data_IF_751062428504
#
_entry.id   IF_751062428504
#
_cell.length_a   1.000
_cell.length_b   1.000
_cell.length_c   1.000
_cell.angle_alpha   90.00
_cell.angle_beta   90.00
_cell.angle_gamma   90.00
#
_symmetry.space_group_name_H-M   'P 1'
#
loop_
_entity.id
_entity.type
_entity.pdbx_description
1 polymer ?
#
# COMPACT_ATOMS: atom_id res chain seq x y z
N UNK A 1 2.12 -6.86 -17.49
CA UNK A 1 1.66 -7.47 -17.08
C UNK A 1 0.57 -7.27 -15.94
N UNK A 2 -0.75 -7.31 -16.91
CA UNK A 2 -2.18 -6.91 -16.52
C UNK A 2 -2.65 -8.09 -16.80
N UNK A 3 -3.88 -8.91 -15.98
CA UNK A 3 -4.79 -9.77 -16.70
C UNK A 3 -3.82 -11.31 -15.97
N UNK A 4 -3.52 -11.59 -15.04
CA UNK A 4 -3.45 -13.08 -14.69
C UNK A 4 -4.10 -13.34 -13.08
N UNK A 5 -4.20 -12.16 -12.05
CA UNK A 5 -4.31 -11.88 -10.39
C UNK A 5 -5.46 -12.72 -9.86
N UNK A 6 -6.76 -13.33 -10.80
CA UNK A 6 -7.81 -13.96 -9.92
C UNK A 6 -7.00 -15.48 -9.67
N UNK A 7 -6.10 -16.01 -10.27
CA UNK A 7 -5.93 -17.19 -10.07
C UNK A 7 -5.38 -18.04 -9.54
N UNK A 8 -4.75 -17.21 -8.69
CA UNK A 8 -3.74 -17.27 -7.32
C UNK A 8 -5.00 -17.80 -6.06
N UNK A 9 -5.79 -16.22 -5.94
CA UNK A 9 -6.67 -16.40 -4.50
C UNK A 9 -8.25 -16.95 -5.07
N UNK A 10 -8.19 -17.07 -6.15
CA UNK A 10 -9.36 -18.38 -6.45
C UNK A 10 -8.92 -19.50 -5.93
N UNK A 11 -7.48 -19.66 -6.07
CA UNK A 11 -7.37 -21.51 -5.32
C UNK A 11 -6.86 -21.63 -4.36
N UNK A 12 -6.31 -20.31 -3.42
CA UNK A 12 -5.73 -20.59 -2.45
C UNK A 12 -6.14 -19.36 -1.34
N UNK A 13 -6.17 -19.43 0.27
CA UNK A 13 -6.59 -18.66 1.01
C UNK A 13 -5.68 -17.32 0.97
N UNK A 14 -6.21 -16.13 1.13
CA UNK A 14 -5.07 -15.06 1.68
C UNK A 14 -4.05 -15.13 2.62
N UNK A 15 -4.21 -15.81 3.56
CA UNK A 15 -3.31 -16.56 4.62
C UNK A 15 -2.26 -17.58 3.84
N UNK A 16 -2.83 -18.02 3.41
CA UNK A 16 -1.45 -18.75 2.86
C UNK A 16 -0.92 -18.06 1.98
N UNK A 17 -1.30 -17.30 0.85
CA UNK A 17 -0.20 -16.22 -0.04
C UNK A 17 0.42 -15.36 0.67
N UNK A 18 0.09 -14.99 1.72
CA UNK A 18 0.81 -14.03 2.86
C UNK A 18 1.95 -14.88 3.63
N UNK A 19 1.42 -15.95 4.02
CA UNK A 19 2.45 -17.02 4.45
C UNK A 19 3.94 -17.14 3.60
N UNK A 20 3.10 -17.36 2.55
CA UNK A 20 3.98 -17.63 1.20
C UNK A 20 4.83 -16.60 0.79
N UNK A 21 4.63 -15.68 0.77
CA UNK A 21 5.55 -14.33 0.96
C UNK A 21 6.54 -14.16 1.68
N UNK A 22 6.19 -14.46 3.03
CA UNK A 22 7.17 -14.61 4.16
C UNK A 22 7.97 -15.54 4.08
N UNK A 23 7.49 -16.19 3.76
CA UNK A 23 8.67 -17.31 3.18
C UNK A 23 9.98 -17.35 2.29
N UNK A 24 9.30 -16.77 1.16
CA UNK A 24 10.11 -16.65 0.22
C UNK A 24 10.80 -15.16 0.95
N UNK A 25 10.85 -13.94 1.51
CA UNK A 25 11.64 -13.17 2.25
C UNK A 25 12.62 -13.98 3.43
N UNK A 26 11.83 -14.75 3.96
CA UNK A 26 12.68 -15.60 4.82
C UNK A 26 13.86 -16.56 4.68
N UNK A 27 13.82 -16.62 3.34
CA UNK A 27 14.44 -17.60 2.07
C UNK A 27 15.81 -17.03 2.22
N UNK A 28 16.02 -15.55 1.72
CA UNK A 28 16.73 -15.11 0.84
C UNK A 28 17.26 -13.77 1.89
N UNK A 29 16.29 -13.73 2.62
CA UNK A 29 16.63 -12.38 3.36
C UNK A 29 17.01 -13.29 5.03
N UNK A 30 18.20 -13.74 4.86
CA UNK A 30 18.45 -14.91 6.29
C UNK A 30 18.58 -13.97 7.14
N UNK A 31 18.76 -12.57 7.42
CA UNK A 31 19.08 -12.27 8.53
C UNK A 31 18.18 -11.11 9.11
N UNK A 32 17.36 -11.22 8.37
CA UNK A 32 16.03 -10.92 9.03
C UNK A 32 14.79 -11.81 9.73
N UNK A 33 14.39 -11.34 11.01
CA UNK A 33 13.34 -12.41 11.93
C UNK A 33 12.30 -12.49 11.20
N UNK A 34 11.29 -13.46 11.31
CA UNK A 34 10.46 -13.70 11.20
C UNK A 34 9.18 -12.42 11.78
N UNK A 35 9.42 -11.70 12.66
CA UNK A 35 8.80 -10.63 13.64
C UNK A 35 8.50 -9.44 12.17
N UNK A 36 9.71 -9.09 12.14
CA UNK A 36 10.01 -8.16 11.19
C UNK A 36 9.77 -8.04 9.99
N UNK A 37 9.07 -9.10 9.55
CA UNK A 37 8.95 -9.34 8.39
C UNK A 37 7.80 -9.11 7.97
N UNK A 38 6.85 -9.82 9.26
CA UNK A 38 5.24 -9.36 9.53
C UNK A 38 4.94 -8.13 9.97
N UNK A 39 5.88 -7.64 10.71
CA UNK A 39 5.19 -6.18 10.93
C UNK A 39 5.53 -4.81 9.82
N UNK A 40 6.65 -5.49 9.05
CA UNK A 40 6.71 -4.53 8.08
C UNK A 40 5.65 -4.44 6.98
N UNK A 41 5.20 -5.67 6.80
CA UNK A 41 3.93 -6.26 5.55
C UNK A 41 2.54 -5.43 6.52
N UNK A 42 2.65 -5.61 7.76
CA UNK A 42 1.29 -5.24 8.67
C UNK A 42 1.59 -3.33 8.34
N UNK A 43 2.35 -2.72 7.88
CA UNK A 43 2.45 -1.21 7.91
C UNK A 43 0.91 -0.95 7.21
N UNK A 44 -0.22 0.29 7.13
CA UNK A 44 -1.23 0.74 7.04
C UNK A 44 -1.26 1.02 5.40
N UNK A 45 0.74 1.45 5.17
CA UNK A 45 1.00 1.82 4.28
C UNK A 45 1.75 1.39 3.47
N UNK A 46 2.71 -0.07 3.70
CA UNK A 46 3.18 -0.76 3.22
C UNK A 46 1.91 -1.74 1.70
N UNK A 47 2.71 -1.55 0.81
CA UNK A 47 2.09 -2.11 -0.97
C UNK A 47 2.91 -3.42 -1.21
N UNK A 48 2.39 -4.60 -1.49
CA UNK A 48 3.16 -5.82 -2.25
C UNK A 48 2.96 -5.63 -3.71
N UNK A 49 4.30 -6.16 -4.38
CA UNK A 49 4.19 -6.37 -5.72
C UNK A 49 4.28 -8.16 -5.82
N UNK A 50 3.61 -8.92 -6.07
CA UNK A 50 3.95 -10.43 -6.19
C UNK A 50 3.98 -10.54 -7.50
N UNK A 51 4.72 -11.51 -8.08
CA UNK A 51 5.08 -11.51 -9.11
C UNK A 51 4.75 -13.44 -9.21
N UNK A 52 3.70 -13.72 -10.16
CA UNK A 52 3.58 -15.33 -10.05
C UNK A 52 3.84 -16.15 -11.72
N UNK A 53 4.12 -17.09 -11.48
CA UNK A 53 4.10 -17.84 -12.69
C UNK A 53 2.91 -18.73 -13.16
N UNK A 54 2.73 -18.70 -14.48
CA UNK A 54 1.70 -19.69 -15.31
C UNK A 54 1.49 -21.02 -14.52
N UNK A 55 0.21 -21.71 -14.25
CA UNK A 55 -0.44 -22.90 -13.79
C UNK A 55 1.38 -23.97 -14.54
N UNK A 56 1.28 -23.66 -16.00
CA UNK A 56 2.27 -24.65 -16.41
C UNK A 56 4.26 -24.63 -16.05
N UNK A 57 4.12 -23.81 -15.44
CA UNK A 57 5.44 -23.50 -15.65
C UNK A 57 5.86 -23.79 -14.04
N UNK A 58 4.71 -23.22 -12.66
CA UNK A 58 4.44 -24.04 -11.48
C UNK A 58 4.71 -25.42 -11.67
N UNK A 59 4.21 -26.02 -12.67
CA UNK A 59 3.80 -27.40 -12.80
C UNK A 59 5.29 -28.41 -13.45
N UNK A 60 5.78 -27.64 -14.00
CA UNK A 60 7.33 -28.09 -15.29
C UNK A 60 8.22 -27.74 -13.75
N UNK A 61 8.39 -26.50 -12.71
CA UNK A 61 9.19 -26.17 -11.75
C UNK A 61 9.00 -27.13 -11.08
N UNK A 62 7.79 -27.55 -10.81
CA UNK A 62 7.49 -28.32 -9.24
C UNK A 62 7.53 -30.34 -9.34
N UNK A 63 7.74 -30.66 -11.11
CA UNK A 63 8.23 -32.01 -11.65
C UNK A 63 9.98 -31.87 -11.41
N UNK A 64 10.00 -30.77 -12.58
CA UNK A 64 11.59 -30.78 -12.65
C UNK A 64 12.77 -30.89 -10.85
N UNK A 65 11.73 -30.35 -9.92
CA UNK A 65 12.50 -30.46 -8.10
C UNK A 65 12.19 -31.90 -7.67
N UNK A 66 11.37 -32.60 -8.31
CA UNK A 66 11.14 -33.77 -7.36
C UNK A 66 12.07 -34.75 -7.30
N UNK A 67 12.71 -35.00 -5.99
CA UNK A 67 13.32 -36.05 -5.51
C UNK A 67 13.99 -37.21 -6.21
N UNK A 68 15.14 -37.73 -6.58
CA UNK A 68 15.45 -38.71 -7.20
C UNK A 68 14.98 -40.25 -5.96
N UNK A 69 14.22 -41.26 -6.93
CA UNK A 69 14.37 -42.30 -5.90
C UNK A 69 14.91 -42.75 -4.71
N UNK A 70 16.37 -42.44 -4.50
CA UNK A 70 17.11 -42.99 -3.68
C UNK A 70 16.72 -41.67 -2.75
N UNK A 71 16.55 -40.46 -2.53
CA UNK A 71 16.08 -39.73 -1.85
C UNK A 71 14.73 -39.65 -0.99
N UNK A 72 13.75 -39.94 -1.68
CA UNK A 72 12.72 -40.10 -1.75
C UNK A 72 12.07 -40.81 0.06
N UNK A 73 12.22 -41.93 0.13
CA UNK A 73 12.44 -42.77 1.57
C UNK A 73 13.16 -41.94 2.68
N UNK A 74 14.15 -41.48 2.35
CA UNK A 74 14.89 -40.59 3.72
C UNK A 74 14.36 -39.71 3.55
N UNK A 75 13.68 -38.05 2.55
CA UNK A 75 12.40 -37.27 2.90
C UNK A 75 11.54 -37.60 3.17
N UNK A 76 10.26 -38.73 3.19
CA UNK A 76 9.60 -39.61 3.89
C UNK A 76 9.90 -39.57 5.38
N UNK A 77 10.84 -40.19 5.35
CA UNK A 77 11.29 -40.03 6.81
C UNK A 77 11.33 -38.86 8.02
N UNK A 78 12.43 -38.15 7.47
CA UNK A 78 12.37 -36.87 7.81
C UNK A 78 10.77 -35.62 8.30
N UNK A 79 10.07 -35.88 7.07
CA UNK A 79 9.03 -35.61 6.68
C UNK A 79 8.13 -35.81 8.21
N UNK A 80 7.90 -37.16 8.23
CA UNK A 80 6.93 -38.37 9.43
C UNK A 80 7.95 -37.79 10.62
N UNK A 81 8.90 -38.05 10.99
CA UNK A 81 9.79 -37.61 12.14
C UNK A 81 9.40 -35.61 12.69
N UNK A 82 9.09 -35.35 11.91
CA UNK A 82 9.49 -33.78 11.80
C UNK A 82 7.52 -33.80 12.63
N UNK A 83 6.25 -34.24 11.91
CA UNK A 83 5.52 -34.50 12.52
C UNK A 83 5.40 -34.95 13.76
N UNK A 84 6.16 -35.99 14.43
CA UNK A 84 6.35 -36.71 15.30
C UNK A 84 6.47 -35.84 16.45
N UNK A 85 7.95 -34.95 16.25
CA UNK A 85 8.60 -34.40 17.03
C UNK A 85 7.84 -33.18 17.63
N UNK A 86 7.00 -32.80 16.16
CA UNK A 86 5.74 -31.13 16.53
C UNK A 86 5.15 -31.75 17.50
N UNK A 87 4.34 -32.69 17.00
CA UNK A 87 3.22 -33.08 17.92
C UNK A 87 3.50 -33.38 19.30
N UNK A 88 4.48 -34.03 19.88
CA UNK A 88 4.94 -33.98 21.34
C UNK A 88 5.19 -32.91 21.90
N UNK A 89 6.30 -31.57 21.37
CA UNK A 89 6.18 -30.89 21.65
C UNK A 89 4.80 -29.76 21.92
N UNK A 90 3.89 -29.77 21.23
CA UNK A 90 2.61 -29.20 21.61
C UNK A 90 1.84 -30.18 23.07
N UNK A 91 2.21 -31.41 23.20
CA UNK A 91 1.33 -32.07 24.11
C UNK A 91 2.12 -31.61 25.63
N UNK A 92 3.12 -30.92 25.73
CA UNK A 92 4.16 -31.10 26.63
C UNK A 92 3.72 -29.55 27.83
N UNK A 93 3.32 -28.40 26.56
CA UNK A 93 3.38 -27.73 27.05
C UNK A 93 2.18 -26.73 27.26
N UNK A 94 0.78 -27.57 27.16
CA UNK A 94 -0.83 -27.22 27.74
C UNK A 94 -0.99 -28.09 28.75
N UNK A 95 -0.53 -27.32 29.68
CA UNK A 95 -1.02 -27.74 31.18
C UNK A 95 -1.59 -26.38 31.88
N UNK A 96 -2.74 -26.18 32.18
CA UNK A 96 -3.18 -25.21 33.07
C UNK A 96 -4.09 -24.03 31.99
N UNK A 97 -4.84 -24.33 31.03
CA UNK A 97 -6.31 -23.51 31.46
C UNK A 97 -7.53 -24.00 30.75
N UNK A 98 -7.92 -24.70 31.63
CA UNK A 98 -9.47 -25.52 31.49
C UNK A 98 -9.89 -24.28 31.74
N UNK A 99 -11.47 -24.10 30.64
CA UNK A 99 -12.56 -23.28 31.12
C UNK A 99 -13.75 -24.05 30.43
N UNK A 100 -14.29 -24.79 30.14
CA UNK A 100 -15.95 -24.98 29.25
C UNK A 100 -16.18 -24.76 27.97
N UNK A 101 -16.21 -25.76 27.34
CA UNK A 101 -17.45 -26.25 26.31
C UNK A 101 -18.39 -25.10 26.49
N UNK A 102 -18.64 -24.15 25.34
CA UNK A 102 -20.23 -24.08 25.10
C UNK A 102 -19.85 -23.90 23.34
N UNK A 103 -20.67 -24.70 22.53
CA UNK A 103 -21.05 -24.20 21.41
C UNK A 103 -22.19 -23.07 21.09
N UNK A 104 -20.98 -22.62 19.58
CA UNK A 104 -22.07 -21.92 18.84
C UNK A 104 -21.06 -22.18 17.58
N UNK A 105 -22.17 -22.12 16.52
CA UNK A 105 -21.72 -21.97 15.13
C UNK A 105 -20.82 -20.37 14.94
N UNK A 106 -19.73 -20.51 13.52
CA UNK A 106 -19.27 -19.12 13.19
C UNK A 106 -20.28 -18.89 12.22
N UNK A 107 -21.25 -17.93 12.36
CA UNK A 107 -21.78 -17.40 11.16
C UNK A 107 -20.81 -16.80 10.40
N UNK A 108 -20.74 -16.82 9.04
CA UNK A 108 -19.97 -16.34 8.32
C UNK A 108 -20.24 -14.80 7.92
N UNK A 109 -19.27 -13.98 8.76
CA UNK A 109 -18.91 -12.73 8.17
C UNK A 109 -17.57 -12.13 7.50
N UNK A 110 -17.41 -12.72 6.79
CA UNK A 110 -16.08 -11.90 6.02
C UNK A 110 -16.15 -10.61 5.06
N UNK A 111 -15.97 -9.84 5.76
CA UNK A 111 -15.84 -8.24 5.50
C UNK A 111 -14.75 -7.83 5.55
N UNK A 112 -13.68 -7.35 4.54
CA UNK A 112 -13.09 -5.98 4.48
C UNK A 112 -11.41 -6.43 5.10
N UNK A 113 -11.02 -7.19 3.86
CA UNK A 113 -9.21 -6.78 3.61
C UNK A 113 -9.09 -6.28 2.50
N UNK A 114 -8.97 -4.96 2.70
CA UNK A 114 -8.80 -4.09 1.60
C UNK A 114 -7.39 -4.30 0.40
N UNK A 115 -7.71 -5.13 -0.64
CA UNK A 115 -7.09 -5.38 -1.29
C UNK A 115 -6.96 -4.19 -2.20
N UNK A 116 -5.86 -3.42 -2.32
CA UNK A 116 -5.53 -2.16 -3.39
C UNK A 116 -4.88 -3.07 -4.37
N UNK A 117 -5.26 -3.46 -5.53
CA UNK A 117 -5.45 -3.64 -6.87
C UNK A 117 -5.28 -2.02 -7.72
N UNK A 118 -4.16 -1.88 -8.22
CA UNK A 118 -3.67 -1.07 -9.22
C UNK A 118 -4.72 -0.98 -10.02
N UNK A 119 -6.03 -0.80 -10.08
CA UNK A 119 -6.95 -0.23 -11.40
C UNK A 119 -7.07 1.31 -11.08
N UNK A 120 -6.40 2.17 -12.17
CA UNK A 120 -6.37 3.25 -12.72
C UNK A 120 -7.71 3.57 -13.77
N UNK A 121 -9.05 3.62 -13.24
CA UNK A 121 -9.62 3.89 -14.39
C UNK A 121 -10.46 5.67 -13.94
N UNK A 122 -10.06 6.13 -14.90
CA UNK A 122 -10.74 7.70 -14.16
C UNK A 122 -11.29 7.49 -13.99
N UNK A 123 -12.04 8.39 -13.02
CA UNK A 123 -13.46 9.20 -12.97
C UNK A 123 -13.61 9.93 -11.81
N UNK A 124 -12.99 10.95 -11.44
CA UNK A 124 -13.48 12.46 -10.92
C UNK A 124 -14.29 12.66 -10.13
N UNK A 125 -14.70 12.10 -9.23
CA UNK A 125 -15.93 12.10 -7.94
C UNK A 125 -15.43 12.31 -6.68
N UNK A 126 -15.57 13.31 -6.34
CA UNK A 126 -15.18 13.98 -4.98
C UNK A 126 -15.94 12.56 -3.98
N UNK A 127 -15.24 12.35 -2.84
CA UNK A 127 -15.87 11.80 -1.65
C UNK A 127 -15.27 11.88 -0.53
N UNK A 128 -16.71 12.83 0.21
CA UNK A 128 -16.47 13.42 1.36
C UNK A 128 -16.01 12.62 2.45
N UNK A 129 -15.47 12.67 3.46
CA UNK A 129 -14.40 12.33 4.84
C UNK A 129 -15.72 11.59 5.54
N UNK A 130 -15.69 10.30 5.76
CA UNK A 130 -16.11 9.47 6.17
C UNK A 130 -15.43 8.97 7.47
N UNK A 131 -14.90 9.50 9.07
CA UNK A 131 -14.59 9.40 10.21
C UNK A 131 -14.97 7.73 10.14
N UNK A 132 -14.54 6.67 9.46
CA UNK A 132 -14.79 4.97 10.29
C UNK A 132 -13.92 5.02 11.62
N UNK A 133 -14.32 5.68 12.81
CA UNK A 133 -14.01 5.06 14.40
C UNK A 133 -12.69 3.30 14.27
N UNK A 134 -11.88 3.88 14.59
CA UNK A 134 -10.78 2.90 14.82
C UNK A 134 -10.92 1.92 16.00
N UNK A 135 -11.73 0.71 15.85
CA UNK A 135 -11.13 -0.35 16.24
C UNK A 135 -9.39 -0.89 16.24
N UNK A 136 -8.80 -0.27 16.87
CA UNK A 136 -7.92 -0.65 16.48
C UNK A 136 -7.48 -2.30 17.73
N UNK A 137 -7.77 -3.55 17.09
CA UNK A 137 -7.31 -4.63 17.20
C UNK A 137 -6.44 -4.88 16.38
N UNK A 138 -4.63 -4.92 16.88
CA UNK A 138 -3.83 -4.99 16.15
C UNK A 138 -4.28 -6.39 15.27
N UNK A 139 -4.33 -6.49 14.13
CA UNK A 139 -4.17 -7.22 13.50
C UNK A 139 -2.86 -8.29 13.18
N UNK A 140 -2.80 -9.32 14.03
CA UNK A 140 -1.92 -9.85 13.96
C UNK A 140 -1.49 -10.85 13.08
N UNK A 141 -0.68 -10.52 11.87
CA UNK A 141 -0.81 -11.34 10.34
C UNK A 141 -0.15 -12.81 10.37
N UNK A 142 0.51 -12.86 11.97
CA UNK A 142 1.46 -14.19 12.24
C UNK A 142 0.99 -15.07 12.37
N UNK A 143 -0.84 -15.05 13.01
CA UNK A 143 -1.83 -16.14 13.05
C UNK A 143 -2.09 -16.77 11.55
N UNK A 144 -2.09 -18.12 12.55
CA UNK A 144 -2.13 -19.25 10.96
C UNK A 144 -0.71 -19.71 10.44
N UNK A 145 0.32 -19.09 10.97
CA UNK A 145 1.41 -19.61 10.50
C UNK A 145 1.48 -20.82 10.73
N UNK A 146 1.50 -21.65 12.00
CA UNK A 146 1.43 -23.24 12.19
C UNK A 146 0.70 -23.91 11.05
N UNK A 147 -0.76 -23.30 11.16
CA UNK A 147 -1.50 -24.36 9.97
C UNK A 147 -0.74 -24.40 8.72
N UNK A 148 -0.39 -22.70 8.20
CA UNK A 148 0.31 -22.86 7.18
C UNK A 148 1.54 -24.04 7.06
N UNK A 149 2.28 -23.97 8.01
CA UNK A 149 3.48 -25.12 8.07
C UNK A 149 3.00 -26.05 7.89
N UNK A 150 2.11 -26.95 8.83
CA UNK A 150 1.27 -28.07 8.55
C UNK A 150 0.73 -28.40 7.50
N UNK A 151 0.13 -27.69 6.79
CA UNK A 151 -0.87 -27.74 5.43
C UNK A 151 0.45 -27.89 4.49
N UNK A 152 1.46 -27.42 4.74
CA UNK A 152 2.64 -27.33 3.46
C UNK A 152 3.73 -28.72 3.64
N UNK A 153 3.59 -28.64 4.92
CA UNK A 153 4.47 -30.32 5.26
C UNK A 153 3.56 -31.18 5.10
N UNK A 154 2.47 -31.57 4.93
CA UNK A 154 1.24 -32.67 4.64
C UNK A 154 0.90 -32.55 3.03
N UNK A 155 1.18 -31.68 2.45
CA UNK A 155 0.98 -31.53 0.90
C UNK A 155 2.54 -32.48 0.06
N UNK A 156 3.31 -31.63 1.17
CA UNK A 156 4.28 -32.33 0.23
C UNK A 156 4.87 -33.79 1.04
N UNK A 157 4.20 -34.38 1.99
CA UNK A 157 4.28 -35.95 2.51
C UNK A 157 3.61 -36.61 1.36
N UNK A 158 2.15 -36.30 1.44
CA UNK A 158 1.31 -37.01 0.30
C UNK A 158 2.02 -36.59 -0.97
N UNK A 159 2.20 -35.68 -1.55
CA UNK A 159 3.48 -35.65 -2.74
C UNK A 159 4.38 -37.15 -2.91
N UNK A 160 5.36 -37.26 -1.99
CA UNK A 160 6.26 -38.25 -1.72
C UNK A 160 5.82 -39.67 -1.99
N UNK A 161 4.90 -39.72 -0.76
CA UNK A 161 3.84 -40.78 -0.77
C UNK A 161 3.36 -41.41 -2.39
N UNK A 162 2.84 -40.38 -2.98
CA UNK A 162 2.25 -40.54 -4.27
C UNK A 162 3.36 -41.32 -5.17
N UNK A 163 4.85 -40.33 -4.98
CA UNK A 163 6.12 -40.74 -5.90
C UNK A 163 6.51 -42.23 -5.84
N UNK A 164 6.37 -42.48 -4.12
CA UNK A 164 7.07 -43.57 -3.71
C UNK A 164 5.81 -45.09 -4.39
N UNK A 165 4.37 -44.89 -4.42
CA UNK A 165 3.60 -45.37 -4.51
C UNK A 165 3.44 -45.68 -5.69
N UNK A 166 4.21 -44.82 -7.10
CA UNK A 166 4.09 -44.74 -8.00
C UNK A 166 5.18 -45.01 -8.48
N UNK A 167 5.75 -46.60 -8.74
CA UNK A 167 7.10 -47.32 -8.89
C UNK A 167 7.79 -46.91 -10.54
N UNK A 168 6.64 -46.11 -11.43
CA UNK A 168 7.17 -46.35 -13.03
C UNK A 168 7.69 -45.19 -13.52
N UNK A 169 7.81 -43.43 -12.71
CA UNK A 169 8.25 -42.58 -12.62
C UNK A 169 8.81 -42.33 -13.69
N UNK A 170 9.93 -42.38 -14.65
CA UNK A 170 10.77 -41.71 -15.84
C UNK A 170 10.91 -40.18 -15.56
N UNK A 171 12.13 -39.98 -15.21
CA UNK A 171 12.46 -37.91 -15.19
C UNK A 171 11.94 -37.30 -15.82
N UNK A 172 10.60 -37.76 -16.84
CA UNK A 172 10.16 -37.14 -18.27
C UNK A 172 8.77 -37.29 -18.29
N UNK A 173 8.09 -38.46 -17.57
CA UNK A 173 6.53 -39.03 -18.07
C UNK A 173 5.69 -38.39 -17.07
N UNK A 174 5.05 -36.95 -17.56
CA UNK A 174 3.98 -36.04 -16.70
C UNK A 174 3.09 -36.70 -15.87
N UNK A 175 3.53 -36.62 -14.93
CA UNK A 175 2.03 -36.69 -13.92
C UNK A 175 0.96 -36.17 -14.91
N UNK A 176 -0.01 -36.56 -14.63
CA UNK A 176 -1.34 -36.06 -15.14
C UNK A 176 -1.34 -34.55 -14.75
N UNK A 177 -1.69 -33.84 -15.62
CA UNK A 177 -1.46 -32.15 -15.02
C UNK A 177 -2.69 -32.14 -13.99
N UNK A 178 -3.75 -32.76 -14.09
CA UNK A 178 -4.43 -32.93 -12.80
C UNK A 178 -4.50 -33.43 -11.23
N UNK A 179 -3.61 -34.36 -11.29
CA UNK A 179 -2.79 -34.94 -10.44
C UNK A 179 -1.77 -33.99 -9.66
N UNK A 180 -0.92 -33.84 -10.16
CA UNK A 180 0.31 -32.29 -9.92
C UNK A 180 -1.01 -30.97 -9.45
N UNK A 181 -1.57 -30.90 -9.90
CA UNK A 181 -2.24 -29.50 -9.21
C UNK A 181 -3.03 -29.62 -7.66
N UNK A 182 -3.34 -30.81 -7.19
CA UNK A 182 -3.65 -31.37 -6.24
C UNK A 182 -2.38 -31.07 -5.12
N UNK A 183 -1.38 -31.47 -4.98
CA UNK A 183 -0.04 -31.22 -4.65
C UNK A 183 0.50 -29.96 -4.50
N UNK A 184 -0.06 -29.05 -5.58
CA UNK A 184 0.89 -27.15 -5.73
C UNK A 184 0.30 -26.76 -4.33
N UNK A 185 1.54 -25.84 -3.76
CA UNK A 185 0.97 -25.23 -2.80
C UNK A 185 1.42 -23.39 -3.43
N UNK A 186 0.61 -22.46 -2.75
CA UNK A 186 0.89 -21.36 -3.03
C UNK A 186 2.43 -20.38 -3.74
N UNK A 187 3.25 -21.61 -2.73
CA UNK A 187 4.73 -21.46 -2.74
C UNK A 187 5.56 -21.69 -4.51
N UNK A 188 4.57 -22.52 -4.75
CA UNK A 188 5.53 -23.20 -6.53
C UNK A 188 4.45 -22.40 -7.55
N UNK A 189 3.98 -20.97 -7.15
CA UNK A 189 3.45 -19.87 -8.33
C UNK A 189 4.24 -18.68 -7.63
N UNK A 190 4.49 -18.78 -6.47
CA UNK A 190 5.14 -17.17 -6.32
C UNK A 190 6.63 -17.29 -6.37
N UNK A 191 6.78 -15.96 -7.62
CA UNK A 191 8.66 -16.31 -8.21
C UNK A 191 9.32 -15.20 -7.52
N UNK A 192 8.40 -14.13 -7.13
CA UNK A 192 9.12 -13.13 -6.62
C UNK A 192 8.21 -12.23 -5.96
N UNK A 193 8.77 -11.31 -4.84
CA UNK A 193 7.63 -10.45 -4.16
C UNK A 193 8.89 -9.17 -3.68
N UNK A 194 8.38 -8.05 -3.76
CA UNK A 194 8.40 -6.90 -3.47
C UNK A 194 7.52 -5.83 -2.22
N UNK A 195 8.08 -5.60 -1.35
CA UNK A 195 7.15 -4.83 -0.25
C UNK A 195 8.03 -3.81 -0.08
N UNK A 196 7.07 -2.35 -0.42
CA UNK A 196 7.76 -0.83 -0.09
C UNK A 196 6.39 0.16 0.19
N UNK A 197 6.85 0.93 1.57
CA UNK A 197 5.70 1.33 1.96
C UNK A 197 5.85 3.32 1.95
N UNK A 198 4.96 3.75 1.40
CA UNK A 198 4.35 5.28 1.21
C UNK A 198 5.01 5.63 2.10
N UNK A 199 5.95 6.46 2.80
CA UNK A 199 5.94 7.47 4.01
C UNK A 199 6.72 9.12 3.20
N UNK A 200 6.27 9.88 4.57
CA UNK A 200 6.32 11.08 4.27
C UNK A 200 7.78 11.65 5.27
N UNK A 201 8.46 11.86 5.26
CA UNK A 201 9.86 12.55 5.29
C UNK A 201 10.10 13.59 4.83
N UNK A 202 10.08 14.49 6.15
CA UNK A 202 10.59 16.01 5.68
C UNK A 202 9.68 16.80 4.80
N UNK A 203 7.89 16.23 4.93
CA UNK A 203 6.97 17.37 3.67
C UNK A 203 7.32 16.43 2.17
N UNK A 204 8.05 15.41 1.98
CA UNK A 204 8.37 14.81 0.82
C UNK A 204 7.41 13.27 1.27
N UNK A 205 6.96 13.24 -0.58
CA UNK A 205 5.85 11.63 -0.36
C UNK A 205 7.66 10.78 -1.08
N UNK A 206 7.78 9.86 -0.11
CA UNK A 206 8.67 8.53 -0.54
C UNK A 206 8.32 7.41 -0.89
N UNK A 207 8.65 6.54 -1.69
CA UNK A 207 8.19 5.01 -1.60
C UNK A 207 9.87 4.38 -0.86
N UNK A 208 9.63 3.80 0.53
CA UNK A 208 10.99 3.09 0.81
C UNK A 208 10.61 1.84 0.70
N UNK A 209 11.58 1.01 -0.07
CA UNK A 209 11.23 -0.04 -0.27
C UNK A 209 11.69 -1.22 1.07
N UNK A 210 11.17 -1.66 1.61
CA UNK A 210 11.35 -2.91 2.83
C UNK A 210 12.15 -4.00 2.53
N UNK A 211 11.45 -4.54 1.40
CA UNK A 211 11.79 -6.57 1.07
C UNK A 211 11.46 -6.11 -0.85
N UNK A 212 13.01 -6.85 -1.22
CA UNK A 212 12.96 -7.75 -2.73
C UNK A 212 13.26 -8.60 -2.62
N UNK A 213 12.20 -10.09 -3.04
CA UNK A 213 13.22 -11.04 -3.19
C UNK A 213 12.89 -12.11 -4.65
N UNK A 214 13.71 -12.42 -5.21
CA UNK A 214 13.36 -13.35 -6.35
C UNK A 214 14.37 -15.02 -6.16
N UNK A 215 12.63 -15.80 -6.23
CA UNK A 215 13.35 -17.13 -6.17
C UNK A 215 14.89 -17.28 -7.18
N UNK A 216 16.10 -18.34 -6.66
CA UNK A 216 17.01 -18.82 -7.45
C UNK A 216 16.36 -19.15 -8.88
N UNK A 217 16.02 -19.79 -8.91
CA UNK A 217 15.60 -19.98 -10.40
C UNK A 217 15.31 -19.61 -11.35
N UNK A 218 14.72 -18.01 -10.72
CA UNK A 218 14.43 -17.16 -11.41
C UNK A 218 15.09 -16.14 -11.41
N UNK A 219 15.98 -16.12 -11.11
CA UNK A 219 17.24 -14.84 -10.56
C UNK A 219 18.22 -14.68 -11.81
N UNK A 220 17.97 -13.54 -12.33
CA UNK A 220 19.14 -13.20 -13.44
C UNK A 220 18.29 -13.45 -15.05
N UNK A 221 17.01 -13.31 -15.22
CA UNK A 221 15.93 -13.18 -16.05
C UNK A 221 15.58 -11.60 -16.28
N UNK A 222 15.83 -10.97 -15.27
CA UNK A 222 15.83 -9.81 -15.19
C UNK A 222 14.19 -9.53 -14.37
N UNK A 223 13.96 -10.33 -13.85
CA UNK A 223 12.58 -10.15 -12.77
C UNK A 223 12.45 -8.71 -11.81
N UNK A 224 13.88 -9.37 -11.14
CA UNK A 224 13.72 -7.52 -10.20
C UNK A 224 14.05 -6.57 -10.82
N UNK A 225 14.58 -6.41 -11.77
CA UNK A 225 14.67 -4.74 -12.70
C UNK A 225 13.32 -4.40 -12.70
N UNK A 226 12.72 -5.45 -13.75
CA UNK A 226 11.05 -5.67 -14.16
C UNK A 226 10.20 -4.71 -12.45
N UNK A 227 10.55 -5.20 -11.52
CA UNK A 227 9.59 -4.71 -10.44
C UNK A 227 10.20 -3.43 -10.12
N UNK A 228 11.20 -3.23 -10.35
CA UNK A 228 11.77 -2.02 -9.79
C UNK A 228 11.20 -0.86 -11.00
N UNK A 229 11.09 -1.32 -12.28
CA UNK A 229 10.41 -0.25 -13.20
C UNK A 229 9.10 -0.05 -13.52
N UNK A 230 8.38 -1.12 -12.57
CA UNK A 230 7.10 -0.78 -11.85
C UNK A 230 7.17 0.11 -11.18
N UNK A 231 7.75 0.07 -9.77
CA UNK A 231 7.91 0.61 -8.76
C UNK A 231 8.41 2.33 -9.51
N UNK A 232 8.83 2.30 -10.55
CA UNK A 232 9.22 3.85 -10.85
C UNK A 232 8.14 4.49 -11.46
N UNK A 233 7.21 3.90 -12.20
CA UNK A 233 6.04 4.22 -12.70
C UNK A 233 4.98 4.61 -11.54
N UNK A 234 4.98 6.32 -12.37
CA UNK A 234 3.61 6.85 -11.44
C UNK A 234 2.53 6.26 -11.17
N UNK A 235 1.81 5.49 -12.45
CA UNK A 235 0.89 4.54 -11.99
C UNK A 235 1.06 3.57 -10.50
N UNK A 236 1.74 3.32 -10.32
CA UNK A 236 2.38 2.31 -9.22
C UNK A 236 2.30 3.03 -7.89
N UNK A 237 3.09 3.69 -7.65
CA UNK A 237 3.22 4.56 -6.11
C UNK A 237 2.78 5.86 -6.69
N UNK A 238 2.14 6.43 -7.67
CA UNK A 238 1.32 8.04 -7.54
C UNK A 238 2.58 8.75 -7.28
N UNK A 239 2.30 9.79 -7.25
CA UNK A 239 3.37 10.91 -7.31
C UNK A 239 4.40 10.87 -5.52
N UNK A 240 5.82 10.93 -6.68
CA UNK A 240 6.91 10.33 -5.33
C UNK A 240 7.79 11.27 -5.70
N UNK A 241 8.74 11.65 -4.60
CA UNK A 241 10.07 12.84 -4.79
C UNK A 241 11.36 11.92 -4.85
N UNK A 242 11.18 10.28 -4.27
CA UNK A 242 12.19 9.45 -4.20
C UNK A 242 11.69 8.02 -4.07
N UNK A 243 12.60 7.35 -4.30
CA UNK A 243 12.41 5.76 -3.87
C UNK A 243 13.89 5.67 -3.15
N UNK A 244 13.90 5.48 -2.09
CA UNK A 244 14.72 4.93 -1.19
C UNK A 244 14.71 3.72 -0.52
N UNK A 245 15.87 2.75 -0.78
CA UNK A 245 16.12 1.51 -0.31
C UNK A 245 17.41 0.99 0.43
N UNK A 246 17.03 0.63 1.60
CA UNK A 246 18.62 -0.33 1.92
C UNK A 246 19.20 -1.37 1.74
N UNK A 247 19.51 -1.45 0.68
CA UNK A 247 20.81 -2.47 0.37
C UNK A 247 21.18 -3.21 1.08
N UNK A 248 21.41 -4.32 1.35
CA UNK A 248 22.65 -5.01 1.40
C UNK A 248 23.89 -4.70 0.79
N UNK A 249 25.24 -5.56 1.47
CA UNK A 249 26.24 -5.05 0.73
C UNK A 249 26.41 -5.91 -0.70
N UNK A 250 25.27 -7.24 -0.77
CA UNK A 250 25.37 -7.78 -1.52
C UNK A 250 24.55 -7.37 -2.97
N UNK A 251 24.01 -6.30 -2.41
CA UNK A 251 22.49 -5.80 -3.75
C UNK A 251 23.08 -4.01 -3.85
N UNK A 252 23.91 -3.70 -3.45
CA UNK A 252 24.29 -2.17 -3.97
C UNK A 252 24.68 -2.02 -5.23
N UNK A 253 25.42 -3.17 -6.13
CA UNK A 253 25.45 -2.83 -7.38
C UNK A 253 24.19 -3.30 -8.31
N UNK A 254 23.57 -4.10 -7.61
CA UNK A 254 21.90 -4.49 -8.58
C UNK A 254 21.27 -2.84 -8.90
N UNK A 255 20.77 -2.30 -7.31
CA UNK A 255 20.90 -0.93 -7.65
C UNK A 255 21.15 0.17 -8.12
N UNK A 256 22.53 0.12 -7.77
CA UNK A 256 23.46 0.94 -8.79
C UNK A 256 23.04 0.86 -9.98
N UNK A 257 22.95 -0.22 -10.44
CA UNK A 257 22.90 -0.14 -12.08
C UNK A 257 21.13 0.39 -12.21
N UNK A 258 20.38 -0.02 -11.60
CA UNK A 258 18.96 0.39 -11.89
C UNK A 258 18.64 2.05 -11.59
N UNK A 259 19.80 2.92 -11.38
CA UNK A 259 20.08 4.35 -11.37
C UNK A 259 19.74 4.65 -10.03
N UNK A 260 20.04 3.54 -8.81
CA UNK A 260 20.22 4.37 -7.41
C UNK A 260 21.67 4.89 -7.11
N UNK A 261 21.33 6.20 -6.56
CA UNK A 261 22.83 6.40 -6.11
C UNK A 261 22.78 6.58 -4.64
N UNK A 262 24.41 5.91 -4.77
CA UNK A 262 24.61 6.23 -2.68
C UNK A 262 25.38 7.35 -3.42
N UNK A 263 24.83 8.73 -2.44
CA UNK A 263 25.20 10.21 -2.57
C UNK A 263 24.94 10.76 -1.03
N UNK A 264 26.22 10.65 -0.02
CA UNK A 264 25.86 11.04 1.07
C UNK A 264 24.42 12.21 1.85
N UNK A 265 24.92 13.28 0.60
CA UNK A 265 24.28 14.35 0.52
C UNK A 265 22.47 14.37 0.43
N UNK A 266 22.31 13.42 -0.92
CA UNK A 266 21.11 13.12 -1.00
C UNK A 266 20.16 11.88 -0.19
N UNK A 267 21.36 11.24 0.46
CA UNK A 267 20.69 10.36 1.39
C UNK A 267 20.49 11.11 2.82
N UNK A 268 21.78 12.16 3.25
CA UNK A 268 21.06 12.95 3.97
C UNK A 268 19.49 13.57 4.49
N UNK A 269 18.92 13.75 3.25
CA UNK A 269 17.37 14.17 3.28
C UNK A 269 16.40 13.12 4.11
N UNK A 270 16.75 11.76 4.22
CA UNK A 270 15.97 10.77 4.72
C UNK A 270 16.45 9.94 6.14
N UNK A 271 17.30 10.90 6.78
CA UNK A 271 17.44 10.69 8.26
C UNK A 271 16.41 10.10 8.99
N UNK A 272 15.21 10.36 9.23
CA UNK A 272 14.46 9.70 9.72
C UNK A 272 14.00 8.63 9.77
N UNK A 273 14.83 7.63 8.22
CA UNK A 273 14.32 5.91 8.06
C UNK A 273 16.19 5.81 8.17
N UNK A 274 17.18 6.10 8.40
CA UNK A 274 18.57 6.04 8.14
C UNK A 274 18.55 4.83 9.42
N UNK A 275 17.79 4.51 10.44
CA UNK A 275 17.97 4.00 11.10
C UNK A 275 16.90 2.75 11.22
N UNK A 276 16.51 2.54 10.58
CA UNK A 276 15.52 1.51 10.36
C UNK A 276 16.41 -0.30 10.24
N UNK A 277 17.30 0.14 9.70
CA UNK A 277 18.20 -1.29 9.55
C UNK A 277 19.49 -0.77 9.02
N UNK A 278 19.97 -2.05 9.45
CA UNK A 278 21.66 -2.15 10.30
C UNK A 278 22.30 -2.64 9.23
N UNK A 279 23.56 -2.44 8.79
CA UNK A 279 24.33 -3.22 7.99
C UNK A 279 24.04 -3.10 6.87
N UNK A 280 23.03 -1.72 6.21
CA UNK A 280 23.07 -1.47 4.87
C UNK A 280 23.63 -0.39 4.48
N UNK A 281 23.79 -0.43 2.84
CA UNK A 281 23.50 0.98 2.40
C UNK A 281 22.61 1.80 1.97
N UNK A 282 22.02 2.78 2.66
CA UNK A 282 20.48 3.94 1.90
C UNK A 282 21.31 4.00 0.46
N UNK A 283 20.58 3.63 -0.17
CA UNK A 283 20.41 4.08 -1.73
C UNK A 283 19.27 5.39 -2.02
N UNK A 284 19.16 5.82 -2.73
CA UNK A 284 18.16 6.95 -3.65
C UNK A 284 17.95 6.81 -4.74
N UNK A 285 16.73 6.67 -5.56
CA UNK A 285 16.35 7.15 -6.48
C UNK A 285 15.46 8.05 -6.93
N UNK A 286 16.00 9.07 -7.83
CA UNK A 286 15.73 10.72 -7.87
C UNK A 286 14.80 10.44 -8.61
N UNK A 287 13.49 9.97 -9.07
CA UNK A 287 12.67 10.49 -10.58
C UNK A 287 13.23 11.45 -11.34
N UNK A 288 13.82 11.41 -12.09
CA UNK A 288 13.82 11.99 -13.47
C UNK A 288 12.91 13.39 -13.59
N UNK A 289 12.51 14.67 -12.80
CA UNK A 289 12.17 15.50 -13.16
C UNK A 289 11.52 15.69 -14.68
N UNK A 290 12.50 15.33 -15.78
CA UNK A 290 12.26 15.24 -17.68
C UNK A 290 11.13 14.43 -17.82
N UNK A 291 10.42 13.42 -16.87
CA UNK A 291 9.05 12.57 -17.34
C UNK A 291 7.88 13.78 -17.98
N UNK A 292 8.08 14.98 -17.69
CA UNK A 292 6.76 15.95 -18.22
C UNK A 292 7.43 16.24 -19.52
N UNK A 293 9.05 16.61 -20.05
CA UNK A 293 9.59 17.21 -20.90
C UNK A 293 9.92 15.93 -21.76
N UNK A 294 9.38 15.47 -22.73
CA UNK A 294 9.42 13.87 -23.77
C UNK A 294 10.68 13.71 -24.35
N UNK A 295 10.47 12.55 -24.59
CA UNK A 295 12.55 11.60 -24.72
C UNK A 295 13.30 12.67 -25.46
N UNK A 296 13.12 13.90 -25.86
CA UNK A 296 14.01 14.72 -26.97
C UNK A 296 15.72 14.64 -26.00
N UNK A 297 15.57 14.99 -24.61
CA UNK A 297 16.60 16.09 -23.58
C UNK A 297 17.67 14.75 -24.16
N UNK A 298 17.39 13.59 -23.87
CA UNK A 298 18.94 12.86 -22.65
C UNK A 298 18.69 11.82 -23.60
N UNK A 299 18.95 11.38 -25.21
CA UNK A 299 19.67 10.39 -25.93
C UNK A 299 20.18 11.32 -27.07
N UNK A 300 22.06 11.51 -27.00
CA UNK A 300 22.25 11.14 -28.04
C UNK A 300 22.13 10.08 -28.59
N UNK A 301 22.49 9.59 -29.87
CA UNK A 301 22.17 8.48 -30.73
C UNK A 301 23.77 8.45 -30.59
N UNK A 302 24.39 7.35 -29.49
CA UNK A 302 25.57 7.02 -30.35
C UNK A 302 26.33 5.80 -31.21
N UNK A 303 26.17 6.75 -32.07
CA UNK A 303 26.23 6.40 -33.53
C UNK A 303 26.76 7.42 -34.09
N UNK A 304 27.83 8.20 -33.61
CA UNK A 304 28.88 8.64 -34.62
C UNK A 304 29.59 9.51 -33.71
N UNK A 305 30.79 9.21 -34.20
CA UNK A 305 32.49 9.74 -34.44
C UNK A 305 32.68 10.99 -33.23
N UNK A 306 33.18 10.14 -32.19
CA UNK A 306 35.11 11.18 -31.49
C UNK A 306 34.51 13.16 -31.69
N UNK A 307 32.89 12.94 -30.82
CA UNK A 307 32.94 14.46 -30.91
C UNK A 307 33.35 15.09 -28.88
N UNK A 308 34.50 15.24 -28.99
CA UNK A 308 34.91 15.69 -27.83
C UNK A 308 34.09 16.02 -26.29
N UNK A 309 34.15 15.10 -25.40
CA UNK A 309 33.42 15.06 -24.33
C UNK A 309 33.74 15.90 -23.37
N UNK A 310 34.81 17.04 -23.90
CA UNK A 310 34.65 18.29 -23.32
C UNK A 310 33.64 19.37 -23.87
N UNK A 311 33.05 19.55 -24.70
CA UNK A 311 32.30 20.11 -25.49
C UNK A 311 30.86 19.77 -24.40
N UNK A 312 30.42 18.27 -24.56
CA UNK A 312 29.18 17.93 -23.92
C UNK A 312 29.32 18.15 -22.45
N UNK A 313 30.31 18.12 -21.78
CA UNK A 313 30.17 18.60 -20.81
C UNK A 313 29.96 20.31 -20.36
N UNK A 314 30.75 20.98 -21.19
CA UNK A 314 30.18 22.12 -21.20
C UNK A 314 28.60 22.82 -21.41
N UNK A 315 28.10 21.76 -22.81
CA UNK A 315 26.81 22.31 -22.67
C UNK A 315 25.73 21.42 -21.54
N UNK A 316 26.12 20.13 -21.04
CA UNK A 316 25.28 19.97 -19.97
C UNK A 316 25.45 21.00 -18.96
N UNK A 317 26.07 21.38 -18.26
CA UNK A 317 26.73 22.79 -17.43
C UNK A 317 25.89 23.73 -18.12
N UNK A 318 25.99 24.57 -19.27
CA UNK A 318 24.89 25.15 -19.59
C UNK A 318 23.37 25.14 -19.47
N UNK A 319 22.98 23.65 -19.54
CA UNK A 319 21.50 22.97 -19.34
C UNK A 319 21.37 23.13 -17.90
N UNK A 320 22.27 22.70 -16.94
CA UNK A 320 21.89 22.60 -15.56
C UNK A 320 22.04 24.22 -15.05
N UNK A 321 22.57 24.99 -15.28
CA UNK A 321 22.45 26.07 -14.80
C UNK A 321 21.48 27.34 -15.46
N UNK A 322 20.82 26.67 -16.39
CA UNK A 322 19.40 27.47 -17.69
C UNK A 322 18.46 26.70 -16.62
N UNK A 323 18.43 25.16 -16.43
CA UNK A 323 17.26 25.03 -15.28
C UNK A 323 17.32 25.41 -13.94
N UNK A 324 18.73 25.68 -13.38
CA UNK A 324 18.89 25.89 -11.86
C UNK A 324 18.04 27.35 -12.01
N UNK A 325 18.01 28.39 -13.12
CA UNK A 325 17.69 29.67 -12.93
C UNK A 325 16.00 29.75 -13.16
N UNK A 326 15.66 28.59 -14.10
CA UNK A 326 13.96 28.39 -14.56
C UNK A 326 13.62 27.77 -12.90
N UNK A 327 14.27 26.80 -12.61
CA UNK A 327 13.66 26.29 -11.40
C UNK A 327 13.56 27.28 -10.31
N UNK A 328 14.45 27.98 -9.73
CA UNK A 328 14.65 29.34 -8.96
C UNK A 328 13.49 30.61 -9.56
N UNK A 329 13.27 30.59 -10.29
CA UNK A 329 12.43 31.54 -10.96
C UNK A 329 10.90 30.64 -11.09
N UNK A 330 10.81 29.72 -11.14
CA UNK A 330 9.29 28.75 -10.78
C UNK A 330 9.05 29.31 -9.43
N UNK A 331 10.20 29.28 -8.52
CA UNK A 331 9.91 28.88 -7.04
C UNK A 331 9.65 30.28 -6.55
N UNK A 332 10.25 31.45 -6.95
CA UNK A 332 10.35 32.98 -6.63
C UNK A 332 8.63 32.92 -7.48
N UNK A 333 8.03 32.78 -8.48
CA UNK A 333 6.47 32.99 -8.69
C UNK A 333 5.77 32.02 -8.03
N UNK A 334 5.96 30.87 -7.74
CA UNK A 334 5.09 30.32 -6.52
C UNK A 334 5.27 31.14 -5.09
N UNK A 335 6.60 31.75 -5.03
CA UNK A 335 6.30 32.44 -3.60
C UNK A 335 5.19 33.83 -3.77
N UNK A 336 5.07 34.34 -4.94
CA UNK A 336 4.49 35.37 -5.05
C UNK A 336 3.20 35.24 -5.01
N UNK A 337 2.89 33.92 -5.32
CA UNK A 337 1.21 33.29 -5.52
C UNK A 337 1.26 33.19 -4.33
N UNK A 338 1.63 32.26 -3.50
CA UNK A 338 1.28 32.81 -1.70
C UNK A 338 1.26 33.69 -0.90
N UNK A 339 2.08 34.33 -1.06
CA UNK A 339 1.94 36.13 -0.71
C UNK A 339 0.92 36.53 -1.14
N UNK A 340 0.31 36.03 -2.21
CA UNK A 340 -0.97 36.71 -3.06
C UNK A 340 -1.91 36.33 -2.24
N UNK A 341 -2.08 34.69 -2.12
CA UNK A 341 -2.84 34.15 -1.60
C UNK A 341 -3.23 34.09 0.03
N UNK A 342 -2.10 34.36 0.64
CA UNK A 342 -2.35 35.22 1.90
C UNK A 342 -3.12 36.38 2.65
N UNK A 343 -2.62 37.01 1.22
CA UNK A 343 -3.07 38.44 1.60
C UNK A 343 -4.97 38.63 1.18
N UNK A 344 -4.97 37.63 -0.10
CA UNK A 344 -6.70 37.73 -0.32
C UNK A 344 -7.51 36.89 0.81
N UNK A 345 -6.59 35.74 1.43
CA UNK A 345 -7.03 35.00 2.37
C UNK A 345 -7.18 36.55 3.77
N UNK A 346 -6.11 37.58 4.07
CA UNK A 346 -6.43 38.57 5.30
C UNK A 346 -8.13 39.13 5.04
N UNK A 347 -7.42 39.58 3.83
CA UNK A 347 -8.78 40.81 3.11
C UNK A 347 -10.08 39.72 3.40
N UNK A 348 -10.17 38.60 3.05
CA UNK A 348 -11.36 37.86 3.23
C UNK A 348 -12.26 38.39 4.75
N UNK A 349 -10.96 37.47 5.96
CA UNK A 349 -10.94 37.77 6.81
C UNK A 349 -11.00 39.12 7.77
N UNK A 350 -10.87 40.52 7.06
CA UNK A 350 -11.30 41.45 7.23
C UNK A 350 -12.48 41.48 6.73
N UNK A 351 -13.10 41.29 5.91
CA UNK A 351 -14.70 41.24 4.90
C UNK A 351 -15.52 40.61 6.04
N UNK A 352 -14.85 39.22 6.39
CA UNK A 352 -16.12 38.39 7.32
C UNK A 352 -16.52 39.29 8.98
N UNK A 353 -14.88 40.04 9.27
CA UNK A 353 -15.49 40.60 10.57
C UNK A 353 -16.13 41.85 10.77
N UNK A 354 -15.97 42.66 9.44
CA UNK A 354 -17.13 43.33 9.04
C UNK A 354 -18.26 42.89 8.80
N UNK A 355 -18.93 42.26 8.13
CA UNK A 355 -20.16 41.35 8.02
C UNK A 355 -20.81 41.09 9.41
N UNK A 356 -19.79 40.75 10.52
CA UNK A 356 -20.37 40.36 11.81
C UNK A 356 -20.59 41.12 12.70
N UNK A 357 -20.00 41.80 12.29
CA UNK A 357 -20.40 43.47 13.43
C UNK A 357 -21.40 44.18 12.77
N UNK A 358 -21.54 44.29 11.17
CA UNK A 358 -22.98 44.82 10.67
C UNK A 358 -24.38 43.52 11.23
N UNK A 359 -24.02 42.26 11.64
CA UNK A 359 -24.84 41.84 11.88
C UNK A 359 -25.06 41.65 13.53
N UNK A 360 -24.28 41.70 14.19
CA UNK A 360 -24.18 42.23 15.61
C UNK A 360 -25.47 43.91 15.89
N UNK A 361 -25.04 44.67 14.90
CA UNK A 361 -25.82 45.64 14.87
C UNK A 361 -27.36 45.56 14.76
N UNK A 362 -27.45 44.82 13.79
CA UNK A 362 -28.59 44.55 12.82
C UNK A 362 -29.50 43.58 14.16
N UNK A 363 -28.71 42.83 14.60
CA UNK A 363 -29.04 42.03 15.79
C UNK A 363 -29.83 43.14 17.16
N UNK A 364 -29.28 43.82 17.31
CA UNK A 364 -29.46 45.11 18.56
C UNK A 364 -30.62 45.78 18.00
N UNK A 365 -30.55 46.27 17.38
CA UNK A 365 -31.91 46.90 16.34
C UNK A 365 -33.24 45.99 16.22
N UNK A 366 -33.22 44.99 15.79
CA UNK A 366 -34.45 43.70 16.51
C UNK A 366 -34.78 43.67 17.55
N UNK A 367 -33.38 43.40 18.43
CA UNK A 367 -34.12 43.30 19.78
C UNK A 367 -34.63 44.85 20.39
N UNK A 368 -34.42 46.14 19.61
CA UNK A 368 -34.84 47.06 20.25
C UNK A 368 -36.27 47.45 19.75
N UNK A 369 -36.59 47.05 18.20
CA UNK A 369 -37.85 47.07 17.35
C UNK A 369 -38.73 45.80 18.43
N UNK A 370 -38.31 44.51 18.31
CA UNK A 370 -39.36 43.89 19.48
C UNK A 370 -39.89 44.46 20.47
N UNK A 371 -38.93 44.77 21.51
CA UNK A 371 -39.36 45.66 23.37
C UNK A 371 -39.69 46.65 22.35
N UNK A 372 -39.87 47.66 21.46
CA UNK A 372 -40.84 48.70 21.04
C UNK A 372 -42.38 47.57 20.72
N UNK A 373 -42.06 47.07 19.94
CA UNK A 373 -43.56 46.09 19.33
C UNK A 373 -44.85 45.24 20.53
N UNK A 374 -43.26 44.55 21.78
CA UNK A 374 -44.33 44.25 22.91
C UNK A 374 -45.08 45.48 23.42
N UNK A 375 -43.82 46.69 23.93
CA UNK A 375 -44.37 48.07 24.37
C UNK A 375 -46.08 48.11 23.49
N UNK A 376 -45.91 48.54 22.37
CA UNK A 376 -47.01 48.91 21.60
C UNK A 376 -47.88 48.02 21.40
N UNK A 377 -48.12 46.40 21.34
CA UNK A 377 -48.72 45.45 21.89
C UNK A 377 -49.51 45.27 22.93
N UNK A 378 -49.21 45.76 24.38
CA UNK A 378 -49.01 46.12 25.36
C UNK A 378 -50.14 47.44 25.23
N UNK A 379 -49.82 48.65 24.87
CA UNK A 379 -50.98 49.48 24.97
C UNK A 379 -52.26 49.55 24.46
N UNK A 380 -52.07 48.14 23.13
CA UNK A 380 -53.22 47.81 22.58
C UNK A 380 -54.17 47.01 23.21
N UNK A 381 -52.98 45.90 24.12
CA UNK A 381 -54.16 45.04 24.55
C UNK A 381 -55.30 45.82 25.91
N UNK A 382 -54.76 47.04 26.43
CA UNK A 382 -54.82 47.54 27.45
C UNK A 382 -56.27 49.01 26.57
N UNK A 383 -56.16 49.55 25.59
CA UNK A 383 -57.03 50.34 24.79
C UNK A 383 -58.29 49.09 24.53
N UNK A 384 -57.89 48.12 24.00
CA UNK A 384 -58.91 46.72 23.65
C UNK A 384 -60.08 46.55 24.81
N UNK A 385 -59.58 46.71 26.14
CA UNK A 385 -59.94 46.17 27.44
C UNK A 385 -60.66 47.64 27.74
N UNK A 386 -60.54 48.48 27.16
CA UNK A 386 -61.02 49.72 27.74
C UNK A 386 -62.61 49.79 26.64
N UNK A 387 -62.49 49.46 26.00
CA UNK A 387 -63.58 49.39 24.76
C UNK A 387 -65.05 48.24 25.08
N UNK A 388 -66.21 49.28 25.62
CA UNK A 388 -67.24 48.59 26.22
C UNK A 388 -68.14 47.48 25.13
N UNK A 389 -67.97 46.19 25.18
CA UNK A 389 -69.15 45.23 25.17
C UNK A 389 -70.28 45.81 25.09
N UNK A 390 -70.36 46.71 23.50
CA UNK A 390 -72.03 47.13 23.27
C UNK A 390 -71.65 47.31 22.19
N UNK A 391 -72.96 46.94 21.27
CA UNK A 391 -73.00 46.81 19.44
C UNK A 391 -71.67 46.06 19.08
N UNK A 392 -72.84 44.88 18.10
CA UNK A 392 -73.82 44.76 17.45
C UNK A 392 -74.87 43.12 17.86
N UNK A 393 -75.56 43.18 18.36
CA UNK A 393 -77.18 42.23 18.16
C UNK A 393 -77.55 43.15 16.92
N UNK A 394 -78.20 42.27 15.60
CA UNK A 394 -79.03 43.14 14.85
C UNK A 394 -78.77 42.95 12.94
N UNK A 395 -79.14 42.35 13.18
CA UNK A 395 -79.97 42.16 11.44
C UNK A 395 -79.33 41.41 10.28
N UNK A 396 -79.09 40.33 10.25
CA UNK A 396 -80.14 39.28 9.26
C UNK A 396 -81.47 40.16 8.90
N UNK A 397 -81.62 40.83 8.02
CA UNK A 397 -82.33 40.78 7.02
C UNK A 397 -82.26 41.38 5.24
N UNK A 398 -82.57 41.59 4.47
CA UNK A 398 -83.37 41.55 3.33
C UNK A 398 -82.22 42.90 2.28
N UNK A 399 -82.29 42.88 0.89
CA UNK A 399 -82.64 42.04 -0.31
C UNK A 399 -81.98 42.46 -1.30
N UNK A 400 -81.60 41.72 -2.56
CA UNK A 400 -81.56 41.92 -3.70
C UNK A 400 -79.43 42.44 -4.12
#
# INVERSE_FOLDING_TARGET
>A
LQKHNEILFEKFSAEHVLHSMVSLYHRYLREMEQETLYSAINNENAFTILVTCSSEEARSSFSKNAPNKGKIESLIHQYENYFKTCKLNTCTNNVEKEISSDKTEPESKTDVLKYVFLNHSDSEEEVEEQTIENNTDDFDLSKGFDQFIDSTYSNNLNFLKHLRNNSNFPRNAGLNKKELDQFLNPNNFIVAACTFNIKYCSGRRIAHLDFLAVEKNYQRQGLGKSIIDILKQKSTTGPIDAIVVHADTKAVDFFAKMGFVDDMFVNSCWKDIADDYVNCQMMTYLPSFVENLGPQVLSPNIQDNKVNGMVYKEKIKEAIKEHKIESENAHRNQTIVHEKIMNDMQLLVDRIHHQDNIISDLMLEIRSLTKKNMKLNSLVSKLTMDLPASINKGDQSVVN
#
